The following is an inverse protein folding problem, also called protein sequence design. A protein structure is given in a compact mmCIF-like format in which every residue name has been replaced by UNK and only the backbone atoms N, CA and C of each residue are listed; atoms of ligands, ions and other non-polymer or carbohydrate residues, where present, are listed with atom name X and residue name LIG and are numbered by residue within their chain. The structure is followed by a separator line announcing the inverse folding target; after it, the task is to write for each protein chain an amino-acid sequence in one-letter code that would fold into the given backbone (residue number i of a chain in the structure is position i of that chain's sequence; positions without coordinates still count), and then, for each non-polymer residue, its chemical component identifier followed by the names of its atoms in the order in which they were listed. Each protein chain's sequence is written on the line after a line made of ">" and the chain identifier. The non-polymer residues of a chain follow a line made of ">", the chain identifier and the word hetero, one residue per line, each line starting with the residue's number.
data_IF_962614356435
#
_entry.id   IF_962614356435
#
_cell.length_a   1.000
_cell.length_b   1.000
_cell.length_c   1.000
_cell.angle_alpha   90.00
_cell.angle_beta   90.00
_cell.angle_gamma   90.00
#
_symmetry.space_group_name_H-M   'P 1'
#
loop_
_entity.id
_entity.type
_entity.pdbx_description
1 polymer ?
#
# COMPACT_ATOMS: atom_id res chain seq x y z
N UNK A 1 -9.33 13.89 29.17
CA UNK A 1 -9.75 12.65 28.52
C UNK A 1 -10.97 12.09 28.05
N UNK A 2 -12.03 12.12 29.32
CA UNK A 2 -13.75 12.36 29.24
C UNK A 2 -14.18 13.01 28.10
N UNK A 3 -13.68 14.13 28.08
CA UNK A 3 -14.36 15.06 26.79
C UNK A 3 -14.05 14.73 25.61
N UNK A 4 -12.93 14.29 24.89
CA UNK A 4 -12.32 14.15 23.85
C UNK A 4 -12.62 12.21 23.29
N UNK A 5 -13.40 11.56 24.37
CA UNK A 5 -14.10 10.17 24.38
C UNK A 5 -15.54 10.32 24.04
N UNK A 6 -15.99 11.16 24.22
CA UNK A 6 -17.24 11.65 23.46
C UNK A 6 -18.63 11.43 24.86
N UNK A 7 -17.89 11.07 25.67
CA UNK A 7 -18.59 10.70 26.60
C UNK A 7 -19.44 11.67 27.89
N UNK A 8 -19.52 12.68 27.21
CA UNK A 8 -20.30 14.23 27.71
C UNK A 8 -21.48 14.29 27.10
N UNK A 9 -22.53 14.92 28.05
CA UNK A 9 -23.51 15.15 27.79
C UNK A 9 -24.19 16.31 27.32
N UNK A 10 -23.77 16.40 26.06
CA UNK A 10 -24.21 17.46 25.41
C UNK A 10 -25.05 18.07 24.66
N UNK A 11 -25.66 19.02 24.21
CA UNK A 11 -26.26 19.09 23.22
C UNK A 11 -25.76 19.00 21.50
N UNK A 12 -26.09 18.50 20.67
CA UNK A 12 -25.27 17.94 19.89
C UNK A 12 -24.33 19.02 18.70
N UNK A 13 -24.64 20.38 18.65
CA UNK A 13 -23.90 21.60 18.18
C UNK A 13 -23.17 21.47 19.40
N UNK A 14 -22.87 21.41 20.46
CA UNK A 14 -21.30 21.86 21.61
C UNK A 14 -20.64 21.14 21.36
N UNK A 15 -21.56 19.37 21.03
CA UNK A 15 -20.37 18.30 20.82
C UNK A 15 -19.47 18.44 19.73
N UNK A 16 -20.03 19.06 18.71
CA UNK A 16 -19.44 18.75 17.53
C UNK A 16 -18.35 20.21 17.51
N UNK A 17 -18.72 21.33 18.23
CA UNK A 17 -17.87 22.52 18.68
C UNK A 17 -16.86 21.77 19.26
N UNK A 18 -17.12 21.22 20.46
CA UNK A 18 -15.49 20.99 21.20
C UNK A 18 -15.08 19.69 20.77
N UNK A 19 -15.46 18.71 19.95
CA UNK A 19 -14.65 17.66 19.49
C UNK A 19 -14.35 18.58 18.50
N UNK A 20 -14.55 19.71 17.79
CA UNK A 20 -13.39 20.52 16.66
C UNK A 20 -12.21 21.12 17.62
N UNK A 21 -12.73 21.68 18.53
CA UNK A 21 -11.74 22.54 19.61
C UNK A 21 -10.51 21.87 19.77
N UNK A 22 -11.15 20.56 20.04
CA UNK A 22 -10.39 19.40 20.57
C UNK A 22 -9.21 18.84 19.38
N UNK A 23 -9.66 18.93 18.21
CA UNK A 23 -8.76 18.76 17.32
C UNK A 23 -7.84 19.59 16.94
N UNK A 24 -8.03 20.96 17.50
CA UNK A 24 -6.86 21.89 17.38
C UNK A 24 -6.13 22.50 18.29
N UNK A 25 -6.07 21.34 19.48
CA UNK A 25 -5.17 21.61 20.94
C UNK A 25 -3.88 21.02 20.64
N UNK A 26 -3.35 21.60 21.28
CA UNK A 26 -1.72 21.68 21.48
C UNK A 26 -1.31 20.00 21.46
N UNK A 27 -1.75 19.36 22.31
CA UNK A 27 -1.66 17.84 22.70
C UNK A 27 -2.10 16.54 21.64
N UNK A 28 -0.93 15.88 21.18
CA UNK A 28 -1.86 15.35 20.48
C UNK A 28 -2.19 14.11 20.45
N UNK A 29 -2.18 13.27 21.80
CA UNK A 29 -3.34 12.40 22.37
C UNK A 29 -5.03 12.84 21.98
N UNK A 30 -4.71 13.94 22.73
CA UNK A 30 -6.09 14.89 22.66
C UNK A 30 -6.77 14.70 21.12
N UNK A 31 -6.06 15.50 20.10
CA UNK A 31 -6.21 15.64 19.01
C UNK A 31 -6.60 14.52 18.40
N UNK A 32 -5.93 13.05 18.49
CA UNK A 32 -6.24 12.14 17.54
C UNK A 32 -7.53 11.24 18.41
N UNK A 33 -7.91 11.56 19.92
CA UNK A 33 -8.96 11.16 20.71
C UNK A 33 -10.02 11.82 20.21
N UNK A 34 -10.19 12.98 19.66
CA UNK A 34 -10.91 13.42 19.40
C UNK A 34 -11.50 13.37 18.01
N UNK A 35 -10.37 13.29 16.98
CA UNK A 35 -10.69 12.77 15.18
C UNK A 35 -11.01 11.37 15.32
N UNK A 36 -11.07 10.46 16.57
CA UNK A 36 -11.25 9.16 16.19
C UNK A 36 -12.96 9.18 16.71
N UNK A 37 -13.10 9.80 17.93
CA UNK A 37 -14.66 10.16 18.07
C UNK A 37 -15.22 10.50 17.44
N UNK A 38 -14.67 11.74 16.71
CA UNK A 38 -15.97 12.26 15.73
C UNK A 38 -15.86 11.29 13.93
N UNK A 39 -15.15 10.13 14.07
CA UNK A 39 -14.99 9.13 13.20
C UNK A 39 -16.35 8.02 13.40
N UNK A 40 -16.19 7.90 14.68
CA UNK A 40 -17.08 6.82 15.69
C UNK A 40 -18.52 7.45 15.99
N UNK A 41 -18.66 8.48 16.22
CA UNK A 41 -19.78 9.04 16.03
C UNK A 41 -21.64 8.71 15.05
N UNK A 42 -22.21 8.34 15.61
CA UNK A 42 -23.57 7.56 14.86
C UNK A 42 -23.85 9.32 13.44
N UNK A 43 -24.66 8.36 13.02
CA UNK A 43 -25.00 9.51 11.72
C UNK A 43 -26.19 10.64 12.60
N UNK A 44 -26.92 10.18 13.06
CA UNK A 44 -28.23 10.70 13.72
C UNK A 44 -27.37 12.27 14.85
N UNK A 45 -26.46 12.21 15.30
CA UNK A 45 -25.81 13.21 15.87
C UNK A 45 -25.31 13.98 14.69
N UNK A 46 -25.27 14.06 13.64
CA UNK A 46 -24.78 15.29 12.38
C UNK A 46 -26.11 15.74 12.07
N UNK A 47 -27.28 15.00 12.19
CA UNK A 47 -28.44 16.20 11.73
C UNK A 47 -28.72 17.06 12.12
N UNK A 48 -28.41 17.64 13.35
CA UNK A 48 -28.13 18.82 13.96
C UNK A 48 -27.80 20.12 13.23
N UNK A 49 -26.73 19.70 12.08
CA UNK A 49 -26.67 20.63 11.07
C UNK A 49 -27.61 21.25 10.02
N UNK A 50 -28.40 20.71 10.30
CA UNK A 50 -29.84 21.45 9.17
C UNK A 50 -29.93 22.69 10.20
N UNK A 51 -30.39 22.32 11.64
CA UNK A 51 -30.99 23.73 12.53
C UNK A 51 -29.74 24.37 12.56
N UNK A 52 -28.61 24.39 12.72
CA UNK A 52 -27.33 25.27 12.95
C UNK A 52 -27.83 26.38 12.30
N UNK A 53 -27.81 27.45 12.75
CA UNK A 53 -28.13 28.43 12.03
C UNK A 53 -26.65 29.65 11.43
N UNK A 54 -25.70 29.04 12.49
CA UNK A 54 -24.06 29.52 12.00
C UNK A 54 -22.94 29.03 12.15
N UNK A 55 -22.49 27.75 11.63
CA UNK A 55 -21.51 27.54 12.32
C UNK A 55 -20.21 27.87 11.36
N UNK A 56 -19.20 28.20 11.64
CA UNK A 56 -18.03 29.07 10.96
C UNK A 56 -17.51 27.79 10.02
N UNK A 57 -17.19 28.33 9.08
CA UNK A 57 -16.67 27.22 7.70
C UNK A 57 -15.44 26.64 7.95
N UNK A 58 -14.64 26.46 9.00
CA UNK A 58 -13.64 25.65 9.38
C UNK A 58 -14.29 24.66 10.42
N UNK A 59 -15.45 24.69 11.10
CA UNK A 59 -16.07 23.28 11.43
C UNK A 59 -16.23 22.34 10.68
N UNK A 60 -17.33 22.92 9.65
CA UNK A 60 -17.66 22.51 8.19
C UNK A 60 -16.85 21.88 7.70
N UNK A 61 -15.50 22.11 7.60
CA UNK A 61 -14.43 21.74 6.94
C UNK A 61 -14.05 20.42 7.59
N UNK A 62 -13.76 20.71 9.02
CA UNK A 62 -12.99 19.75 9.62
C UNK A 62 -13.92 18.36 9.57
N UNK A 63 -15.32 18.88 9.92
CA UNK A 63 -16.23 17.62 9.91
C UNK A 63 -15.67 16.97 8.70
N UNK A 64 -15.84 17.20 7.30
CA UNK A 64 -15.96 17.15 6.30
C UNK A 64 -14.65 15.82 5.96
N UNK A 65 -13.64 16.57 6.46
CA UNK A 65 -12.22 15.64 6.55
C UNK A 65 -12.29 14.42 7.18
N UNK A 66 -13.09 14.38 8.24
CA UNK A 66 -12.82 13.38 8.78
C UNK A 66 -13.96 12.48 9.07
N UNK A 67 -14.92 12.92 8.45
CA UNK A 67 -16.84 12.35 7.79
C UNK A 67 -17.13 12.30 6.66
N UNK A 68 -15.79 12.47 5.31
CA UNK A 68 -16.39 12.41 3.98
C UNK A 68 -16.98 11.23 3.52
N UNK A 69 -16.73 10.55 4.47
CA UNK A 69 -16.51 8.86 3.66
C UNK A 69 -18.17 8.44 3.68
N UNK A 70 -18.45 9.12 4.96
CA UNK A 70 -20.30 9.01 4.68
C UNK A 70 -21.45 9.82 4.44
N UNK A 71 -22.13 9.17 2.97
CA UNK A 71 -23.03 9.55 2.50
C UNK A 71 -23.90 10.25 2.45
N UNK A 72 -24.30 10.05 3.35
CA UNK A 72 -25.47 11.20 4.91
C UNK A 72 -25.03 12.55 4.78
N UNK A 73 -23.83 12.38 5.72
CA UNK A 73 -23.61 13.62 6.37
C UNK A 73 -22.68 14.36 4.86
N UNK A 74 -22.36 13.65 3.97
CA UNK A 74 -21.59 14.87 2.87
C UNK A 74 -22.81 15.59 1.95
N UNK A 75 -24.13 15.15 1.94
CA UNK A 75 -25.31 15.92 1.27
C UNK A 75 -25.44 16.48 2.43
N UNK A 76 -25.87 16.59 3.41
CA UNK A 76 -25.93 17.56 4.73
C UNK A 76 -25.08 18.67 5.05
N UNK A 77 -24.00 18.36 4.43
CA UNK A 77 -22.56 19.66 4.55
C UNK A 77 -22.79 20.03 3.30
N UNK A 78 -23.34 19.59 2.29
CA UNK A 78 -23.35 20.23 0.67
C UNK A 78 -24.87 21.20 0.63
N UNK A 79 -25.50 21.04 1.72
CA UNK A 79 -26.93 21.66 1.40
C UNK A 79 -26.68 23.13 2.99
N UNK A 80 -25.84 22.96 3.29
CA UNK A 80 -25.86 23.99 4.49
C UNK A 80 -24.82 25.23 3.55
N UNK A 81 -25.71 26.37 4.08
CA UNK A 81 -25.24 27.82 3.45
C UNK A 81 -23.77 28.23 3.95
N UNK A 82 -23.14 27.73 5.17
CA UNK A 82 -21.96 28.25 5.11
C UNK A 82 -21.05 26.92 4.70
N UNK A 83 -20.98 26.65 3.68
CA UNK A 83 -20.16 25.34 3.42
C UNK A 83 -19.26 26.52 2.76
N UNK A 84 -18.03 26.17 2.58
CA UNK A 84 -17.00 26.84 2.10
C UNK A 84 -16.82 26.32 0.61
N UNK A 85 -16.46 26.97 -0.45
CA UNK A 85 -15.78 26.25 -1.94
C UNK A 85 -15.23 25.22 -1.93
N UNK A 86 -14.09 25.24 -0.86
CA UNK A 86 -12.94 24.42 -0.79
C UNK A 86 -13.43 23.06 -0.37
N UNK A 87 -14.70 23.30 0.72
CA UNK A 87 -14.77 21.93 1.57
C UNK A 87 -16.31 21.27 0.47
N UNK A 88 -16.55 21.88 -0.20
CA UNK A 88 -17.58 21.56 -1.09
C UNK A 88 -17.03 20.99 -2.37
N UNK A 89 -15.88 21.28 -2.95
CA UNK A 89 -15.02 20.98 -4.22
C UNK A 89 -14.60 19.52 -3.63
N UNK A 90 -13.63 19.31 -2.03
CA UNK A 90 -13.57 18.26 -1.22
C UNK A 90 -14.42 16.93 -1.82
N UNK A 91 -15.76 17.42 -1.29
CA UNK A 91 -16.70 16.44 -0.78
C UNK A 91 -17.28 16.06 -2.67
N UNK A 92 -17.48 17.11 -3.82
CA UNK A 92 -17.51 16.58 -4.77
C UNK A 92 -16.84 15.55 -5.37
N UNK A 93 -15.24 15.64 -4.82
CA UNK A 93 -14.10 14.89 -5.10
C UNK A 93 -14.55 13.57 -4.63
N UNK A 94 -14.78 13.20 -3.18
CA UNK A 94 -15.14 12.07 -2.55
C UNK A 94 -16.40 11.37 -3.25
N UNK A 95 -17.66 12.15 -4.02
CA UNK A 95 -18.42 11.31 -4.11
C UNK A 95 -18.33 10.77 -5.44
N UNK A 96 -16.97 11.67 -6.67
CA UNK A 96 -16.56 11.25 -7.84
C UNK A 96 -15.64 9.78 -7.55
N UNK A 97 -14.77 9.59 -6.39
CA UNK A 97 -14.30 8.75 -5.87
C UNK A 97 -15.15 7.62 -5.62
N UNK A 98 -16.01 7.90 -5.21
CA UNK A 98 -16.86 6.61 -4.64
C UNK A 98 -17.88 6.18 -6.64
N UNK A 99 -17.97 6.77 -7.28
CA UNK A 99 -18.94 6.57 -8.15
C UNK A 99 -17.89 5.61 -9.36
N UNK A 100 -17.02 6.23 -9.46
CA UNK A 100 -15.92 5.22 -10.07
C UNK A 100 -15.97 4.22 -9.75
N UNK A 101 -15.88 3.80 -8.51
CA UNK A 101 -16.13 2.43 -7.61
C UNK A 101 -17.07 1.56 -8.00
N UNK A 102 -18.15 1.99 -7.80
CA UNK A 102 -19.48 1.49 -8.93
C UNK A 102 -19.53 1.03 -10.13
N UNK A 103 -18.76 2.21 -10.63
CA UNK A 103 -19.47 1.77 -12.51
C UNK A 103 -18.24 0.49 -12.59
N UNK A 104 -16.68 0.34 -12.00
CA UNK A 104 -16.20 -0.45 -11.98
C UNK A 104 -16.29 -2.11 -11.99
N UNK A 105 -17.57 -1.64 -10.55
CA UNK A 105 -18.42 -3.13 -10.00
C UNK A 105 -19.23 -3.41 -11.01
N UNK A 106 -20.22 -2.84 -11.87
CA UNK A 106 -21.19 -3.24 -12.63
C UNK A 106 -20.59 -3.85 -13.70
N UNK A 107 -19.76 -3.82 -14.50
CA UNK A 107 -18.90 -4.16 -15.95
C UNK A 107 -18.12 -5.45 -15.06
N UNK A 108 -17.86 -5.65 -14.15
CA UNK A 108 -17.78 -7.41 -13.47
C UNK A 108 -19.07 -7.99 -13.52
N UNK A 109 -20.38 -7.47 -13.33
CA UNK A 109 -21.68 -8.92 -12.66
C UNK A 109 -21.67 -9.17 -14.38
N UNK A 110 -21.37 -9.03 -15.37
CA UNK A 110 -21.46 -9.53 -16.77
C UNK A 110 -21.21 -10.95 -17.52
N UNK A 111 -21.37 -11.64 -16.55
CA UNK A 111 -20.40 -13.09 -17.18
C UNK A 111 -20.64 -13.99 -15.48
N UNK A 112 -21.64 -14.94 -15.63
CA UNK A 112 -21.30 -16.10 -15.57
C UNK A 112 -22.66 -17.03 -14.37
N UNK A 113 -23.51 -17.79 -15.05
CA UNK A 113 -24.75 -18.33 -14.69
C UNK A 113 -23.97 -19.93 -14.42
N UNK A 114 -24.62 -20.45 -13.35
CA UNK A 114 -24.99 -21.69 -12.89
C UNK A 114 -24.13 -22.81 -12.60
N UNK A 115 -24.44 -23.44 -11.62
CA UNK A 115 -24.46 -24.62 -10.94
C UNK A 115 -24.69 -25.13 -9.46
N UNK A 116 -25.90 -25.32 -9.08
CA UNK A 116 -26.54 -25.60 -7.68
C UNK A 116 -26.34 -26.76 -7.27
N UNK A 117 -26.12 -26.94 -5.46
CA UNK A 117 -25.93 -28.11 -5.09
C UNK A 117 -26.19 -27.96 -3.61
N UNK A 118 -27.65 -28.25 -3.31
CA UNK A 118 -27.92 -28.21 -1.76
C UNK A 118 -27.24 -28.97 -0.33
N UNK A 119 -27.70 -28.85 0.80
CA UNK A 119 -28.06 -29.49 2.22
C UNK A 119 -26.57 -29.29 3.04
N UNK A 120 -27.10 -28.86 4.23
CA UNK A 120 -28.04 -28.76 5.68
C UNK A 120 -27.32 -29.58 6.36
N UNK A 121 -26.80 -28.96 7.52
CA UNK A 121 -27.42 -29.40 9.00
C UNK A 121 -26.45 -28.79 9.86
N UNK A 122 -27.37 -28.36 10.79
CA UNK A 122 -26.93 -27.23 12.14
C UNK A 122 -26.19 -28.30 13.19
N UNK A 123 -25.47 -27.54 14.02
CA UNK A 123 -25.32 -27.74 15.43
C UNK A 123 -24.33 -26.65 15.83
N UNK A 124 -24.70 -25.63 17.26
CA UNK A 124 -24.54 -24.96 18.06
C UNK A 124 -25.78 -24.84 18.82
N UNK A 125 -24.94 -24.79 20.34
CA UNK A 125 -24.03 -23.73 21.16
C UNK A 125 -23.50 -24.95 22.37
N UNK A 126 -22.09 -24.20 23.26
CA UNK A 126 -22.14 -23.07 24.64
C UNK A 126 -20.73 -22.90 24.43
N UNK A 127 -20.29 -21.64 24.71
CA UNK A 127 -19.52 -20.72 25.88
C UNK A 127 -18.27 -21.07 26.57
N UNK A 128 -17.05 -20.34 26.32
CA UNK A 128 -17.02 -18.85 26.25
C UNK A 128 -15.61 -18.02 25.46
N UNK A 129 -15.37 -17.15 25.37
CA UNK A 129 -14.09 -16.14 25.09
C UNK A 129 -13.28 -16.39 23.63
N UNK A 130 -14.11 -15.24 22.76
CA UNK A 130 -13.32 -14.69 22.04
C UNK A 130 -14.41 -13.99 20.85
N UNK A 131 -15.08 -12.44 20.91
CA UNK A 131 -16.28 -12.31 19.53
C UNK A 131 -15.40 -11.15 18.93
N UNK A 132 -14.21 -11.67 18.27
CA UNK A 132 -13.86 -11.06 16.72
C UNK A 132 -15.03 -11.46 15.74
N UNK A 133 -15.85 -10.57 15.74
CA UNK A 133 -16.64 -9.97 14.91
C UNK A 133 -15.90 -10.72 13.23
N UNK A 134 -16.54 -12.03 12.83
CA UNK A 134 -15.46 -12.73 11.58
C UNK A 134 -16.16 -12.76 9.96
N UNK A 135 -17.58 -12.25 10.02
CA UNK A 135 -18.43 -12.66 8.76
C UNK A 135 -18.62 -11.32 8.03
N UNK A 136 -18.16 -10.43 7.60
CA UNK A 136 -18.07 -9.83 6.28
C UNK A 136 -16.78 -8.84 5.33
N UNK A 137 -16.03 -9.72 5.81
CA UNK A 137 -14.44 -9.93 5.20
C UNK A 137 -14.85 -10.21 3.58
N UNK A 138 -15.27 -9.28 2.77
CA UNK A 138 -15.20 -9.56 1.78
C UNK A 138 -13.64 -9.98 0.74
N UNK A 139 -13.54 -11.21 0.56
CA UNK A 139 -12.47 -11.93 0.27
C UNK A 139 -11.49 -10.85 -1.11
N UNK A 140 -11.29 -9.64 -0.64
CA UNK A 140 -10.34 -8.87 -1.50
C UNK A 140 -9.38 -9.78 -1.91
N UNK A 141 -8.73 -9.66 -2.85
CA UNK A 141 -7.78 -10.34 -3.27
C UNK A 141 -6.57 -9.38 -2.95
N UNK A 142 -5.45 -10.20 -2.42
CA UNK A 142 -4.21 -9.08 -1.46
C UNK A 142 -3.46 -8.11 -2.61
N UNK A 143 -4.11 -8.28 -3.52
CA UNK A 143 -4.12 -6.82 -4.32
C UNK A 143 -4.44 -5.83 -4.48
N UNK A 144 -6.07 -6.20 -4.48
CA UNK A 144 -6.92 -5.51 -3.72
C UNK A 144 -6.71 -4.47 -2.32
N UNK A 145 -5.84 -5.46 -1.36
CA UNK A 145 -5.99 -4.63 -0.25
C UNK A 145 -4.27 -3.65 -0.04
N UNK A 146 -3.74 -4.61 -0.90
CA UNK A 146 -2.51 -3.39 -1.37
C UNK A 146 -2.64 -1.89 -1.92
N UNK A 147 -3.95 -2.04 -2.05
CA UNK A 147 -4.39 -0.91 -3.29
C UNK A 147 -5.08 0.19 -2.36
N UNK A 148 -6.01 -0.27 -0.77
CA UNK A 148 -6.46 0.36 0.14
C UNK A 148 -5.51 0.41 1.15
N UNK A 149 -4.81 -0.16 1.36
CA UNK A 149 -3.61 0.36 2.80
C UNK A 149 -2.66 1.08 3.10
N UNK A 150 -2.37 1.66 3.37
CA UNK A 150 -1.53 2.89 3.57
C UNK A 150 -0.09 2.80 3.86
N UNK A 151 0.74 3.67 3.26
CA UNK A 151 1.91 3.29 2.86
C UNK A 151 2.73 2.83 4.00
N UNK A 152 2.44 3.14 5.26
CA UNK A 152 3.18 2.87 6.17
C UNK A 152 2.94 1.05 6.75
N UNK A 153 1.33 1.00 6.40
CA UNK A 153 0.91 -0.56 6.89
C UNK A 153 1.70 -1.81 5.56
N UNK A 154 2.02 -0.97 4.30
CA UNK A 154 2.23 -1.59 3.17
C UNK A 154 4.06 -2.28 3.45
N UNK A 155 4.37 -0.77 3.98
CA UNK A 155 5.91 -1.19 4.78
C UNK A 155 5.90 -2.69 5.72
N UNK A 156 4.96 -2.52 7.13
CA UNK A 156 4.95 -3.26 7.69
C UNK A 156 4.89 -4.58 7.35
N UNK A 157 3.82 -4.76 6.25
CA UNK A 157 3.46 -6.32 5.20
C UNK A 157 5.02 -6.42 4.57
N UNK A 158 5.93 -5.92 3.91
CA UNK A 158 6.54 -6.10 3.53
C UNK A 158 7.78 -6.70 4.00
N UNK A 159 7.95 -6.56 5.56
CA UNK A 159 8.33 -6.80 6.32
C UNK A 159 8.07 -8.36 6.60
N UNK A 160 6.78 -8.36 7.34
CA UNK A 160 5.74 -9.82 7.77
C UNK A 160 5.46 -10.91 6.89
N UNK A 161 5.10 -10.00 6.01
CA UNK A 161 3.65 -10.74 4.67
C UNK A 161 4.49 -11.56 4.39
N UNK A 162 3.66 -12.91 3.69
CA UNK A 162 3.89 -14.22 2.90
C UNK A 162 4.73 -13.68 1.38
N UNK A 163 4.94 -14.73 0.89
CA UNK A 163 5.46 -15.13 -0.67
C UNK A 163 5.10 -13.91 -1.74
N UNK A 164 3.17 -14.26 -1.67
CA UNK A 164 2.58 -13.39 -1.96
C UNK A 164 2.62 -11.80 -2.25
N UNK A 165 2.58 -11.24 -0.72
CA UNK A 165 3.16 -9.83 -0.07
C UNK A 165 4.27 -9.28 -0.71
N UNK A 166 5.33 -10.44 -0.79
CA UNK A 166 6.55 -9.67 -1.25
C UNK A 166 6.51 -9.92 -3.16
N UNK A 167 5.61 -10.85 -3.27
CA UNK A 167 5.59 -10.41 -5.35
C UNK A 167 5.08 -9.69 -5.53
N UNK A 168 3.93 -9.04 -4.33
CA UNK A 168 2.70 -7.36 -5.05
C UNK A 168 4.05 -6.60 -4.92
N UNK A 169 4.01 -6.08 -3.46
CA UNK A 169 4.97 -5.02 -2.82
C UNK A 169 6.29 -4.75 -3.76
N UNK A 170 6.87 -5.87 -4.59
CA UNK A 170 8.26 -5.45 -4.93
C UNK A 170 8.13 -4.60 -6.29
N UNK A 171 6.85 -4.66 -6.91
CA UNK A 171 6.50 -3.64 -7.60
C UNK A 171 5.56 -2.64 -7.33
N UNK A 172 5.65 -2.70 -6.37
CA UNK A 172 5.28 -0.78 -5.73
C UNK A 172 5.94 0.36 -5.89
N UNK A 173 4.88 1.44 -6.83
CA UNK A 173 5.63 2.54 -6.89
C UNK A 173 6.32 3.47 -5.91
N UNK A 174 6.24 2.85 -4.46
CA UNK A 174 6.60 3.92 -3.15
C UNK A 174 7.97 3.05 -3.24
N UNK A 175 9.38 3.54 -3.53
CA UNK A 175 10.81 3.01 -3.51
C UNK A 175 11.07 2.24 -2.18
N UNK A 176 10.54 2.75 -1.04
CA UNK A 176 10.28 2.38 0.65
C UNK A 176 9.84 1.02 0.89
N UNK A 177 8.75 0.90 -0.13
CA UNK A 177 7.73 -0.58 0.46
C UNK A 177 8.73 -1.89 0.13
N UNK A 178 8.91 -1.58 -1.71
CA UNK A 178 9.97 -2.37 -2.17
C UNK A 178 11.31 -2.43 -1.77
N UNK A 179 12.36 -1.59 -1.35
CA UNK A 179 13.22 -1.75 -0.39
C UNK A 179 12.92 -2.58 1.00
N UNK A 180 11.54 -2.31 1.59
CA UNK A 180 10.98 -3.50 2.67
C UNK A 180 10.95 -4.61 2.76
N UNK A 181 10.76 -4.74 1.34
CA UNK A 181 10.55 -6.63 0.52
C UNK A 181 12.06 -7.41 0.64
N UNK A 182 13.01 -6.81 0.58
CA UNK A 182 14.33 -7.58 0.83
C UNK A 182 14.89 -7.43 1.91
N UNK A 183 14.57 -6.28 2.92
CA UNK A 183 14.88 -6.63 4.37
C UNK A 183 14.25 -7.94 5.25
N UNK A 184 13.00 -8.08 4.28
CA UNK A 184 12.64 -9.71 5.16
C UNK A 184 13.74 -10.89 5.28
N UNK A 185 13.45 -11.47 6.63
CA UNK A 185 13.99 -12.75 6.50
C UNK A 185 13.45 -13.51 5.64
N UNK A 186 12.58 -14.26 5.65
CA UNK A 186 11.78 -14.82 4.80
C UNK A 186 11.96 -15.13 3.31
N UNK A 187 12.67 -14.05 2.51
CA UNK A 187 13.20 -13.71 0.77
C UNK A 187 13.93 -15.61 0.79
N UNK A 188 13.87 -15.48 -0.45
CA UNK A 188 14.69 -17.00 -0.74
C UNK A 188 15.20 -16.28 -2.36
N UNK A 189 16.68 -17.46 -2.36
CA UNK A 189 17.21 -16.73 -3.54
C UNK A 189 16.68 -17.39 -4.85
N UNK A 190 15.48 -17.97 -4.87
CA UNK A 190 15.04 -18.36 -6.25
C UNK A 190 13.36 -17.13 -6.47
N UNK A 191 13.19 -16.86 -5.00
CA UNK A 191 12.13 -15.52 -5.10
C UNK A 191 13.36 -14.25 -6.05
N UNK A 192 14.40 -14.04 -5.38
CA UNK A 192 14.94 -12.95 -5.84
C UNK A 192 15.63 -12.74 -7.08
N UNK A 193 15.96 -14.36 -7.99
CA UNK A 193 16.10 -14.71 -9.25
C UNK A 193 14.99 -14.40 -10.17
N UNK A 194 13.76 -14.85 -9.60
CA UNK A 194 12.53 -14.19 -10.27
C UNK A 194 12.47 -12.51 -10.57
N UNK A 195 12.93 -11.59 -9.23
CA UNK A 195 12.66 -10.37 -9.27
C UNK A 195 14.03 -10.09 -10.04
N UNK A 196 15.31 -10.58 -10.52
CA UNK A 196 15.94 -9.79 -11.44
C UNK A 196 15.85 -10.13 -12.55
N UNK A 197 15.14 -11.42 -13.08
CA UNK A 197 14.38 -11.50 -14.35
C UNK A 197 13.17 -10.74 -14.72
N UNK A 198 12.70 -10.57 -14.01
CA UNK A 198 11.26 -9.82 -14.41
C UNK A 198 11.38 -8.00 -14.35
N UNK A 199 13.49 -7.75 -14.63
CA UNK A 199 13.24 -6.50 -14.70
C UNK A 199 13.12 -5.29 -13.32
N UNK A 200 14.10 -5.46 -12.65
CA UNK A 200 13.80 -4.36 -11.46
C UNK A 200 13.77 -3.11 -11.77
N UNK A 201 12.79 -1.97 -11.38
CA UNK A 201 12.75 -0.72 -11.93
C UNK A 201 13.66 0.03 -10.98
N UNK A 202 14.09 -0.50 -9.10
CA UNK A 202 14.30 0.56 -8.42
C UNK A 202 15.95 0.01 -8.31
N UNK A 203 16.54 1.16 -8.06
CA UNK A 203 18.11 1.29 -7.89
C UNK A 203 18.25 0.91 -6.51
N UNK A 204 17.81 1.02 -5.78
CA UNK A 204 17.92 0.18 -4.06
C UNK A 204 18.05 -1.15 -4.31
N UNK A 205 16.78 -1.09 -4.20
CA UNK A 205 16.71 -2.73 -4.94
C UNK A 205 18.33 -3.47 -4.77
N UNK A 206 18.80 -2.79 -6.22
CA UNK A 206 19.81 -3.55 -7.12
C UNK A 206 21.30 -3.62 -6.13
N UNK A 207 20.92 -2.49 -5.39
CA UNK A 207 22.32 -2.38 -4.66
C UNK A 207 22.14 -2.92 -3.17
N UNK A 208 20.70 -3.46 -2.53
CA UNK A 208 20.76 -4.03 -1.67
C UNK A 208 20.93 -5.74 -2.04
N UNK A 209 20.86 -6.12 -3.23
CA UNK A 209 20.95 -7.45 -3.73
C UNK A 209 22.65 -7.61 -3.97
N UNK A 210 23.04 -6.51 -4.65
CA UNK A 210 24.74 -6.72 -4.81
C UNK A 210 25.17 -6.52 -3.23
N UNK A 211 25.21 -6.22 -2.46
CA UNK A 211 25.52 -5.94 -0.70
C UNK A 211 25.51 -7.24 -0.62
N UNK A 212 24.05 -8.26 -0.14
CA UNK A 212 24.23 -9.59 0.40
C UNK A 212 25.60 -10.68 -0.40
N UNK A 213 26.09 -11.16 0.50
CA UNK A 213 27.24 -12.04 -0.10
C UNK A 213 26.55 -13.19 -0.09
N UNK A 214 25.07 -13.92 0.44
CA UNK A 214 24.47 -14.69 0.29
C UNK A 214 24.39 -15.49 -0.95
N UNK A 215 23.16 -14.23 -1.52
CA UNK A 215 22.53 -14.11 -2.68
C UNK A 215 23.90 -14.25 -3.54
N UNK A 216 25.07 -13.43 -3.67
CA UNK A 216 26.04 -13.05 -4.79
C UNK A 216 26.88 -14.43 -4.87
N UNK A 217 26.84 -16.01 -3.62
CA UNK A 217 27.47 -16.56 -3.91
C UNK A 217 27.02 -17.78 -5.04
N UNK A 218 25.38 -17.35 -5.17
CA UNK A 218 24.85 -18.30 -6.52
C UNK A 218 25.32 -17.95 -7.89
N UNK A 219 25.70 -18.38 -8.45
CA UNK A 219 26.28 -18.71 -9.91
C UNK A 219 25.18 -17.87 -10.54
N UNK A 220 23.79 -18.47 -10.87
CA UNK A 220 22.83 -17.74 -11.34
C UNK A 220 22.23 -16.30 -11.33
N UNK A 221 22.37 -15.77 -9.86
CA UNK A 221 21.94 -14.55 -9.23
C UNK A 221 22.93 -13.48 -9.93
N UNK A 222 24.15 -13.65 -9.94
CA UNK A 222 25.51 -13.32 -10.54
C UNK A 222 25.18 -12.88 -11.98
N UNK A 223 24.92 -13.96 -13.03
CA UNK A 223 24.72 -13.80 -14.09
C UNK A 223 23.54 -12.77 -14.57
N UNK A 224 21.88 -13.02 -13.65
CA UNK A 224 21.11 -11.80 -13.93
C UNK A 224 21.45 -10.60 -13.21
N UNK A 225 22.61 -10.59 -12.47
CA UNK A 225 22.89 -9.18 -12.17
C UNK A 225 23.84 -8.87 -13.18
N UNK A 226 24.52 -9.23 -14.14
CA UNK A 226 25.17 -9.09 -15.24
C UNK A 226 24.67 -8.37 -16.38
N UNK A 227 23.35 -9.28 -17.04
CA UNK A 227 22.14 -9.15 -17.63
C UNK A 227 21.93 -8.18 -17.90
N UNK A 228 21.61 -7.25 -15.91
CA UNK A 228 20.77 -5.73 -15.92
C UNK A 228 21.05 -4.84 -15.92
N UNK A 229 20.60 -3.98 -16.87
CA UNK A 229 21.26 -2.48 -16.98
C UNK A 229 21.30 -1.58 -15.95
N UNK A 230 20.36 -1.92 -14.92
CA UNK A 230 20.50 -1.38 -12.92
C UNK A 230 21.54 -1.79 -12.50
N UNK A 231 22.17 -2.91 -12.69
CA UNK A 231 23.13 -2.91 -11.81
C UNK A 231 24.36 -2.29 -11.80
N UNK A 232 24.68 -1.51 -10.48
CA UNK A 232 26.00 -1.02 -10.20
C UNK A 232 27.06 -1.50 -11.29
N UNK A 233 28.13 -0.57 -11.89
CA UNK A 233 28.85 -0.54 -12.78
C UNK A 233 30.04 -1.45 -11.98
N UNK A 234 30.65 -0.96 -10.98
CA UNK A 234 31.25 -1.52 -9.86
C UNK A 234 31.45 -3.12 -9.55
N UNK A 235 29.60 -3.25 -9.46
CA UNK A 235 29.44 -4.91 -8.70
C UNK A 235 29.38 -5.93 -10.02
N UNK A 236 28.94 -5.13 -11.17
CA UNK A 236 28.86 -5.57 -12.10
C UNK A 236 30.07 -6.68 -12.68
N UNK A 237 31.47 -5.57 -12.65
CA UNK A 237 32.76 -5.76 -13.27
C UNK A 237 33.47 -6.48 -12.46
N UNK A 238 33.14 -6.90 -10.70
CA UNK A 238 33.58 -7.41 -10.10
C UNK A 238 32.73 -9.11 -10.39
N UNK A 239 31.33 -9.12 -10.25
CA UNK A 239 31.14 -10.81 -11.17
C UNK A 239 32.26 -11.26 -12.28
N UNK A 240 31.63 -10.41 -12.96
CA UNK A 240 32.20 -10.53 -14.54
C UNK A 240 33.63 -11.50 -14.19
N UNK A 241 34.68 -10.84 -13.51
CA UNK A 241 35.75 -11.29 -13.16
C UNK A 241 35.64 -12.65 -12.52
N UNK A 242 34.63 -13.33 -12.01
CA UNK A 242 34.25 -14.25 -11.36
C UNK A 242 33.40 -15.51 -12.05
N UNK A 243 32.76 -14.86 -13.45
CA UNK A 243 32.16 -15.72 -14.08
C UNK A 243 33.23 -16.97 -15.07
N UNK A 244 32.51 -18.25 -15.87
CA UNK A 244 32.67 -18.75 -16.44
C UNK A 244 33.36 -18.44 -18.02
N UNK A 245 34.31 -19.25 -18.63
CA UNK A 245 34.70 -18.69 -19.36
C UNK A 245 33.65 -18.57 -20.82
N UNK A 246 33.03 -19.76 -20.76
CA UNK A 246 31.71 -20.17 -21.96
C UNK A 246 31.07 -18.43 -21.74
N UNK A 247 30.38 -18.07 -20.63
CA UNK A 247 29.65 -17.17 -20.08
C UNK A 247 29.91 -15.70 -20.16
N UNK A 248 31.36 -15.66 -20.36
CA UNK A 248 32.10 -14.57 -20.60
C UNK A 248 32.60 -14.22 -22.03
N UNK A 249 32.56 -15.61 -22.91
CA UNK A 249 32.24 -15.26 -24.35
C UNK A 249 30.80 -14.94 -24.80
N UNK A 250 30.02 -15.31 -24.22
CA UNK A 250 28.56 -14.96 -24.33
C UNK A 250 28.58 -13.37 -24.33
N UNK A 251 28.76 -12.83 -23.31
CA UNK A 251 28.90 -11.90 -22.69
C UNK A 251 29.66 -10.55 -23.91
N UNK A 252 30.68 -10.80 -24.40
CA UNK A 252 31.49 -10.27 -25.47
C UNK A 252 31.07 -10.10 -26.81
N UNK A 253 29.73 -11.24 -26.89
CA UNK A 253 29.42 -10.95 -28.36
C UNK A 253 27.47 -10.21 -27.90
N UNK A 254 27.01 -10.62 -26.66
CA UNK A 254 25.63 -10.38 -26.97
C UNK A 254 25.72 -8.36 -26.72
N UNK A 255 24.40 -8.08 -27.32
CA UNK A 255 23.98 -6.67 -27.00
C UNK A 255 23.27 -6.44 -26.04
N UNK A 256 22.80 -7.39 -25.15
CA UNK A 256 22.20 -7.37 -24.44
C UNK A 256 22.59 -6.30 -22.87
N UNK A 257 23.53 -6.19 -22.78
CA UNK A 257 24.27 -5.72 -21.87
C UNK A 257 25.24 -4.47 -21.90
N UNK A 258 25.76 -4.15 -21.03
CA UNK A 258 26.03 -2.37 -20.69
C UNK A 258 27.53 -3.01 -21.73
N UNK A 259 27.46 -2.15 -22.77
CA UNK A 259 29.16 -1.89 -23.87
C UNK A 259 30.41 -2.06 -23.09
N UNK A 260 30.53 -1.63 -22.04
CA UNK A 260 31.44 -1.07 -21.03
C UNK A 260 32.24 -2.74 -20.50
N UNK A 261 31.26 -3.41 -19.93
CA UNK A 261 31.06 -5.19 -19.81
C UNK A 261 31.69 -5.66 -20.74
N UNK A 262 31.16 -5.66 -22.01
CA UNK A 262 31.39 -6.05 -23.00
C UNK A 262 32.72 -6.02 -23.72
N UNK A 263 33.02 -4.68 -23.74
CA UNK A 263 34.48 -4.55 -23.96
C UNK A 263 35.65 -5.53 -23.02
N UNK A 264 34.99 -5.12 -21.58
CA UNK A 264 35.91 -5.77 -20.41
C UNK A 264 36.26 -7.22 -21.06
N UNK A 265 34.72 -7.88 -20.94
CA UNK A 265 34.23 -9.13 -21.49
C UNK A 265 35.48 -9.62 -22.54
N UNK A 266 35.66 -8.96 -23.37
CA UNK A 266 36.09 -8.93 -24.69
C UNK A 266 37.96 -9.18 -24.61
N UNK A 267 37.96 -8.01 -23.39
CA UNK A 267 39.73 -7.74 -22.92
C UNK A 267 40.34 -8.99 -22.26
N UNK A 268 39.15 -9.66 -21.48
CA UNK A 268 39.97 -10.89 -20.66
C UNK A 268 40.09 -11.69 -21.25
N UNK A 269 39.01 -11.77 -22.29
CA UNK A 269 39.34 -13.44 -23.70
C UNK A 269 40.89 -13.11 -24.20
N UNK A 270 40.70 -11.95 -24.63
CA UNK A 270 41.84 -11.55 -25.41
C UNK A 270 43.68 -12.20 -24.68
N UNK A 271 43.56 -11.39 -23.51
CA UNK A 271 44.38 -11.65 -22.20
C UNK A 271 44.88 -13.35 -21.93
N UNK A 272 43.79 -13.72 -21.83
CA UNK A 272 43.59 -15.36 -21.71
C UNK A 272 43.88 -16.28 -22.60
N UNK A 273 43.69 -15.95 -23.98
CA UNK A 273 44.16 -16.28 -25.34
C UNK A 273 45.99 -15.94 -25.09
N UNK A 274 46.56 -15.45 -24.53
CA UNK A 274 47.77 -14.53 -24.83
C UNK A 274 48.52 -15.31 -23.58
N UNK A 275 47.54 -15.90 -23.25
CA UNK A 275 49.04 -16.42 -21.31
C UNK A 275 48.92 -17.97 -21.81
#
# INVERSE_FOLDING_TARGET
>A
MCAAQGKVELHSYELLLLLFCLSKDVDQDVRNAAVITLKELPDHRFECLVDWADPHPAILHAIALACAYRPCVRELLLAHPSTSAETAMLLYKAREDELQQQEETAEVSGTACADEGLSDQLALPDDEDAVVNEDSEEFLSKYQLVQVMGIAEKIKMALTGDKEWRKILIKDANKLVSSGVLKNPRITEPEVLTILKSGVQNDEIMRLICSNKEWVKNYQIRKALIENPKTPMASALRFLGTMNEKDVSGYAKSRNISSVLATQAKRMLLNKKRA
#
